data_IF_815494242861
#
_entry.id   IF_815494242861
#
_cell.length_a   1.000
_cell.length_b   1.000
_cell.length_c   1.000
_cell.angle_alpha   90.00
_cell.angle_beta   90.00
_cell.angle_gamma   90.00
#
_symmetry.space_group_name_H-M   'P 1'
#
loop_
_entity.id
_entity.type
_entity.pdbx_description
1 polymer ?
#
# COMPACT_ATOMS: atom_id res chain seq x y z
N UNK A 1 -7.62 -8.41 6.97
CA UNK A 1 -7.61 -7.19 6.07
C UNK A 1 -8.11 -7.50 4.60
N UNK A 2 -9.61 -6.54 4.45
CA UNK A 2 -10.42 -6.74 3.46
C UNK A 2 -9.49 -6.37 2.38
N UNK A 3 -8.72 -6.87 1.33
CA UNK A 3 -7.79 -6.01 0.21
C UNK A 3 -8.65 -7.23 -0.83
N UNK A 4 -9.52 -7.37 -1.86
CA UNK A 4 -10.07 -8.02 -2.67
C UNK A 4 -8.81 -7.87 -3.80
N UNK A 5 -7.70 -9.19 -3.76
CA UNK A 5 -7.26 -9.23 -4.82
C UNK A 5 -7.63 -10.33 -5.81
N UNK A 6 -8.91 -10.48 -5.92
CA UNK A 6 -9.65 -11.21 -6.86
C UNK A 6 -8.66 -10.78 -7.90
N UNK A 7 -8.56 -12.45 -8.55
CA UNK A 7 -7.93 -12.44 -10.09
C UNK A 7 -6.49 -12.22 -9.85
N UNK A 8 -5.40 -12.22 -9.38
CA UNK A 8 -4.22 -12.24 -8.86
C UNK A 8 -3.62 -13.20 -9.40
N UNK A 9 -2.86 -13.67 -10.40
CA UNK A 9 -2.02 -14.80 -10.88
C UNK A 9 -0.74 -15.31 -9.96
N UNK A 10 -0.46 -14.46 -8.70
CA UNK A 10 -0.14 -14.25 -7.69
C UNK A 10 -0.48 -14.69 -6.67
N UNK A 11 -1.96 -15.15 -6.73
CA UNK A 11 -3.03 -15.59 -5.69
C UNK A 11 -3.36 -17.16 -5.70
N UNK A 12 -2.98 -17.37 -7.19
CA UNK A 12 -4.15 -18.45 -7.70
C UNK A 12 -3.07 -19.94 -7.41
N UNK A 13 -4.49 -20.42 -7.08
CA UNK A 13 -3.74 -22.09 -6.24
C UNK A 13 -3.45 -22.21 -5.00
N UNK A 14 -3.23 -21.66 -4.20
CA UNK A 14 -3.14 -21.21 -2.63
C UNK A 14 -4.37 -20.73 -2.23
N UNK A 15 -4.48 -21.56 -0.95
CA UNK A 15 -5.74 -21.88 0.07
C UNK A 15 -5.78 -20.23 0.93
N UNK A 16 -6.44 -20.49 1.57
CA UNK A 16 -7.25 -18.70 2.27
C UNK A 16 -6.21 -18.32 3.23
N UNK A 17 -5.56 -19.44 4.05
CA UNK A 17 -4.35 -19.00 5.06
C UNK A 17 -3.42 -18.88 4.10
N UNK A 18 -2.68 -19.38 3.38
CA UNK A 18 -1.24 -19.09 2.17
C UNK A 18 -1.79 -17.68 1.88
N UNK A 19 -2.63 -17.48 1.20
CA UNK A 19 -3.35 -16.25 0.63
C UNK A 19 -3.38 -14.77 1.52
N UNK A 20 -3.05 -15.28 2.78
CA UNK A 20 -3.25 -14.36 3.88
C UNK A 20 -2.07 -14.12 4.21
N UNK A 21 -0.80 -15.05 4.46
CA UNK A 21 0.45 -14.93 4.42
C UNK A 21 1.27 -14.10 3.20
N UNK A 22 1.18 -14.80 1.93
CA UNK A 22 1.37 -13.86 1.05
C UNK A 22 1.01 -12.63 0.84
N UNK A 23 0.38 -11.89 1.29
CA UNK A 23 -0.52 -11.18 1.15
C UNK A 23 0.42 -9.72 2.09
N UNK A 24 0.47 -10.54 3.55
CA UNK A 24 1.70 -10.13 5.22
C UNK A 24 2.86 -9.91 4.35
N UNK A 25 3.27 -10.84 3.81
CA UNK A 25 4.93 -10.64 3.78
C UNK A 25 4.60 -9.74 2.11
N UNK A 26 3.89 -9.26 1.52
CA UNK A 26 3.95 -8.03 0.62
C UNK A 26 3.43 -7.10 1.42
N UNK A 27 2.84 -6.87 2.13
CA UNK A 27 2.30 -5.48 3.28
C UNK A 27 3.89 -5.52 3.96
N UNK A 28 4.98 -6.62 4.21
CA UNK A 28 5.62 -5.90 5.29
C UNK A 28 6.95 -5.77 4.12
N UNK A 29 7.16 -5.97 3.16
CA UNK A 29 7.92 -5.46 2.13
C UNK A 29 7.23 -4.31 1.65
N UNK A 30 6.58 -3.56 1.22
CA UNK A 30 5.69 -2.41 1.11
C UNK A 30 6.02 -1.25 2.08
N UNK A 31 5.70 -1.96 3.25
CA UNK A 31 5.76 -0.84 4.61
C UNK A 31 7.28 -0.63 4.57
N UNK A 32 8.76 -1.01 4.11
CA UNK A 32 9.61 -0.93 4.73
C UNK A 32 10.26 0.12 3.45
N UNK A 33 9.70 0.50 2.19
CA UNK A 33 10.04 1.57 1.23
C UNK A 33 9.07 3.25 1.22
N UNK A 34 10.02 4.02 1.43
CA UNK A 34 9.61 5.10 1.64
C UNK A 34 8.37 5.78 0.90
N UNK A 35 8.58 5.29 -0.38
CA UNK A 35 8.14 5.34 -1.44
C UNK A 35 6.35 5.61 -1.20
N UNK A 36 6.15 4.54 -0.24
CA UNK A 36 4.69 4.27 -0.10
C UNK A 36 4.28 5.90 1.52
N UNK A 37 4.90 6.52 1.17
CA UNK A 37 4.37 7.68 1.79
C UNK A 37 4.39 9.25 1.45
N UNK A 38 5.40 8.70 -0.05
CA UNK A 38 5.43 9.91 -1.24
C UNK A 38 3.79 10.82 -1.16
N UNK A 39 2.59 10.40 -1.19
CA UNK A 39 1.28 10.79 -1.47
C UNK A 39 0.84 11.46 0.05
N UNK A 40 1.77 10.89 1.43
CA UNK A 40 1.02 11.71 2.58
C UNK A 40 2.36 13.02 2.93
N UNK A 41 3.37 13.20 2.29
CA UNK A 41 4.19 14.08 2.38
C UNK A 41 4.04 15.11 1.09
N UNK A 42 3.29 14.59 -0.16
CA UNK A 42 2.79 15.79 -0.78
C UNK A 42 1.67 16.67 -0.33
N UNK A 43 0.74 15.68 0.17
CA UNK A 43 -0.43 16.16 0.88
C UNK A 43 0.20 17.60 2.13
N UNK A 44 1.25 16.91 2.90
CA UNK A 44 1.72 18.37 4.14
C UNK A 44 2.34 19.60 3.59
N UNK A 45 3.61 18.80 1.99
CA UNK A 45 3.64 20.10 1.82
C UNK A 45 2.37 21.00 1.08
N UNK A 46 1.38 20.46 0.33
CA UNK A 46 0.35 21.07 -0.17
C UNK A 46 -0.51 21.99 1.04
N UNK A 47 -0.88 21.40 2.44
CA UNK A 47 -1.23 21.89 3.87
C UNK A 47 -0.54 23.18 3.78
N UNK A 48 1.16 22.90 4.28
CA UNK A 48 1.88 24.15 4.20
C UNK A 48 1.98 24.89 3.37
N UNK A 49 1.98 24.78 2.11
CA UNK A 49 1.92 26.58 1.06
C UNK A 49 0.26 27.01 1.09
N UNK A 50 -0.71 26.04 1.03
CA UNK A 50 -1.93 26.61 1.32
C UNK A 50 -2.12 27.34 2.39
N UNK A 51 -1.87 26.73 3.85
CA UNK A 51 -2.04 27.97 5.12
C UNK A 51 -1.13 29.44 5.00
N UNK A 52 0.25 29.15 4.39
CA UNK A 52 0.80 30.01 4.24
C UNK A 52 0.37 31.45 3.31
N UNK A 53 0.10 30.81 2.03
CA UNK A 53 -0.29 31.60 0.95
C UNK A 53 -1.44 31.61 0.06
N UNK A 54 -2.33 30.79 1.07
CA UNK A 54 -3.76 31.15 0.28
C UNK A 54 -3.76 29.98 -0.97
N UNK A 55 -3.35 29.15 -1.45
CA UNK A 55 -3.25 28.51 -2.81
C UNK A 55 -4.62 28.20 -3.60
N UNK A 56 -5.33 28.28 -2.28
CA UNK A 56 -6.86 27.51 -2.94
C UNK A 56 -8.16 28.57 -2.08
N UNK A 57 -8.93 29.31 -2.68
CA UNK A 57 -9.65 29.85 -2.64
C UNK A 57 -10.84 29.59 -1.64
N UNK A 58 -11.34 28.95 -2.59
CA UNK A 58 -12.62 27.92 -1.83
C UNK A 58 -12.37 26.75 -1.12
N UNK A 59 -13.67 26.77 0.45
CA UNK A 59 -13.18 25.58 0.97
C UNK A 59 -13.93 24.32 0.16
N UNK A 60 -14.55 24.35 -0.79
CA UNK A 60 -14.87 22.80 -1.73
C UNK A 60 -13.84 23.00 -2.65
N UNK A 61 -12.72 23.88 -3.18
CA UNK A 61 -11.50 23.27 -3.58
C UNK A 61 -10.35 22.46 -2.32
N UNK A 62 -10.50 23.28 -1.76
CA UNK A 62 -9.81 22.39 -0.79
C UNK A 62 -9.75 21.32 -0.43
N UNK A 63 -11.45 20.99 -0.28
CA UNK A 63 -11.84 19.36 -0.17
C UNK A 63 -11.85 18.55 -1.38
N UNK A 64 -11.94 19.04 -2.34
CA UNK A 64 -11.08 18.28 -3.98
C UNK A 64 -10.05 18.07 -4.28
N UNK A 65 -8.93 19.08 -3.61
CA UNK A 65 -7.51 19.02 -3.58
C UNK A 65 -7.41 18.09 -2.43
N UNK A 66 -7.66 17.78 -1.21
CA UNK A 66 -7.77 16.93 -0.01
C UNK A 66 -8.39 15.25 -0.99
N UNK A 67 -9.32 15.30 -1.21
CA UNK A 67 -9.80 13.68 -1.61
C UNK A 67 -8.89 13.42 -2.63
N UNK A 68 -8.32 14.35 -3.61
CA UNK A 68 -7.60 13.89 -4.81
C UNK A 68 -6.52 13.38 -4.21
N UNK A 69 -5.47 13.87 -3.44
CA UNK A 69 -4.46 13.47 -2.69
C UNK A 69 -4.59 12.03 -1.98
N UNK A 70 -5.77 11.63 -1.46
CA UNK A 70 -6.20 10.71 -0.57
C UNK A 70 -6.99 9.45 -1.58
N UNK A 71 -7.09 9.85 -2.95
CA UNK A 71 -7.37 8.81 -4.04
C UNK A 71 -6.14 8.18 -4.63
N UNK A 72 -5.11 9.05 -4.88
CA UNK A 72 -3.70 8.96 -5.90
C UNK A 72 -2.82 8.21 -4.13
N UNK A 73 -3.23 8.67 -2.87
CA UNK A 73 -2.49 7.81 -1.90
C UNK A 73 -3.09 6.42 -1.62
N UNK A 74 -4.66 6.38 -1.99
CA UNK A 74 -4.63 4.89 -2.03
C UNK A 74 -4.27 3.97 -3.35
N UNK A 75 -4.45 4.54 -4.62
CA UNK A 75 -3.91 4.11 -5.75
C UNK A 75 -2.37 3.77 -5.46
N UNK A 76 -1.44 4.72 -5.15
CA UNK A 76 0.00 4.02 -4.61
C UNK A 76 0.20 3.39 -3.78
N UNK A 77 -0.62 2.98 -2.50
CA UNK A 77 -0.58 1.82 -1.26
C UNK A 77 -0.87 0.32 -2.40
N UNK A 78 -1.93 0.24 -3.35
CA UNK A 78 -2.43 -0.38 -4.08
C UNK A 78 -1.05 -1.07 -4.87
N UNK A 79 -0.35 0.21 -5.67
CA UNK A 79 0.36 -0.46 -6.91
C UNK A 79 1.58 -1.39 -5.98
N UNK A 80 1.90 -0.50 -4.85
CA UNK A 80 2.45 -0.88 -4.22
C UNK A 80 3.03 -2.31 -3.58
N UNK A 81 1.49 -2.64 -2.58
CA UNK A 81 1.53 -3.72 -2.38
C UNK A 81 1.59 -5.02 -3.93
N UNK A 82 0.59 -4.67 -4.29
CA UNK A 82 0.32 -5.23 -6.07
C UNK A 82 2.00 -5.69 -6.68
N UNK A 83 2.88 -4.73 -6.33
CA UNK A 83 4.46 -4.80 -6.63
C UNK A 83 5.04 -6.19 -6.13
N UNK A 84 4.82 -5.79 -4.71
CA UNK A 84 5.57 -6.66 -3.85
C UNK A 84 4.86 -7.89 -4.10
N UNK A 85 3.33 -8.50 -4.09
CA UNK A 85 2.86 -9.80 -4.62
C UNK A 85 3.40 -10.80 -5.17
N UNK A 86 4.50 -10.51 -6.49
CA UNK A 86 5.13 -11.47 -6.99
C UNK A 86 6.67 -11.86 -6.33
N UNK A 87 7.26 -11.21 -5.32
CA UNK A 87 8.27 -11.29 -4.63
C UNK A 87 7.82 -12.18 -3.26
N UNK A 88 7.01 -11.62 -2.70
CA UNK A 88 6.56 -11.72 -1.74
C UNK A 88 5.53 -13.88 -2.10
N UNK A 89 5.44 -13.95 -2.59
CA UNK A 89 5.34 -15.71 -3.35
C UNK A 89 6.06 -16.13 -3.64
N UNK A 90 7.22 -15.64 -4.45
CA UNK A 90 8.49 -16.79 -4.24
C UNK A 90 8.96 -17.12 -3.08
N UNK A 91 9.04 -16.47 -1.90
CA UNK A 91 9.36 -16.32 -0.78
C UNK A 91 8.43 -17.22 0.12
N UNK A 92 7.21 -17.21 -0.01
CA UNK A 92 6.31 -18.44 0.37
C UNK A 92 6.48 -19.43 0.05
N UNK A 93 7.12 -19.71 -1.15
CA UNK A 93 6.76 -20.97 -2.04
C UNK A 93 8.22 -21.83 -1.85
N UNK A 94 9.02 -20.99 -1.39
CA UNK A 94 10.67 -21.40 -0.95
C UNK A 94 10.70 -21.85 0.61
N UNK A 95 9.89 -20.65 1.15
CA UNK A 95 10.03 -20.78 3.09
C UNK A 95 8.66 -21.07 3.58
N UNK A 96 7.74 -20.99 3.13
CA UNK A 96 6.27 -21.63 3.86
C UNK A 96 5.71 -20.76 4.80
N UNK A 97 4.72 -21.53 5.22
CA UNK A 97 4.14 -20.32 6.83
C UNK A 97 4.94 -19.78 7.83
N UNK A 98 5.84 -20.94 7.77
CA UNK A 98 6.75 -20.96 9.16
C UNK A 98 8.24 -19.77 8.36
N UNK A 99 8.20 -20.05 7.77
CA UNK A 99 9.40 -18.73 7.24
C UNK A 99 8.37 -17.43 6.87
N UNK A 100 7.67 -17.21 6.51
CA UNK A 100 6.82 -16.14 6.79
C UNK A 100 6.64 -15.78 7.71
N UNK A 101 6.29 -16.47 9.05
CA UNK A 101 6.59 -15.82 10.43
C UNK A 101 7.27 -15.67 11.38
N UNK A 102 8.85 -16.72 10.83
CA UNK A 102 10.32 -15.42 11.26
C UNK A 102 10.24 -14.18 10.27
N UNK A 103 10.44 -14.24 9.03
CA UNK A 103 10.47 -13.21 8.50
C UNK A 103 9.19 -11.68 9.43
N UNK A 104 8.56 -12.16 9.38
CA UNK A 104 7.87 -11.26 9.82
C UNK A 104 7.29 -10.57 11.31
N UNK A 105 8.41 -11.47 12.00
CA UNK A 105 8.50 -11.48 13.53
C UNK A 105 7.27 -11.79 13.88
N UNK A 106 6.19 -12.57 13.48
CA UNK A 106 4.84 -12.89 14.33
C UNK A 106 4.32 -14.42 14.04
#
# INVERSE_FOLDING_TARGET
>A
MPFAFRGRPELAGLDRSARRDVRRLAWHFAQRHWSLHAPAFAWLLFVLLHTRYGVVAGRSEYLWATLGFFIVAVIVIRLHIAHYLKPARAIYDLTGAAGVRVITRR
#
